data_IF_227470551410
#
_entry.id   IF_227470551410
#
_cell.length_a   1.000
_cell.length_b   1.000
_cell.length_c   1.000
_cell.angle_alpha   90.00
_cell.angle_beta   90.00
_cell.angle_gamma   90.00
#
_symmetry.space_group_name_H-M   'P 1'
#
loop_
_entity.id
_entity.type
_entity.pdbx_description
1 polymer ?
#
# COMPACT_ATOMS: atom_id res chain seq x y z
N UNK A 1 2.51 4.25 14.56
CA UNK A 1 1.13 4.13 15.11
C UNK A 1 0.96 2.13 14.32
N UNK A 2 -0.50 1.70 15.33
CA UNK A 2 -0.73 0.71 14.84
C UNK A 2 -2.29 0.39 13.97
N UNK A 3 -2.45 2.35 13.56
CA UNK A 3 -3.72 2.06 13.29
C UNK A 3 -4.05 1.19 11.75
N UNK A 4 -3.31 1.26 11.00
CA UNK A 4 -3.34 0.64 9.62
C UNK A 4 -3.58 -0.54 9.83
N UNK A 5 -3.05 -1.85 10.85
CA UNK A 5 -3.61 -3.11 11.27
C UNK A 5 -5.15 -3.03 11.62
N UNK A 6 -5.50 -1.97 11.94
CA UNK A 6 -6.99 -2.04 12.19
C UNK A 6 -7.63 -1.80 11.33
N UNK A 7 -7.46 -1.12 10.06
CA UNK A 7 -8.43 -0.88 8.79
C UNK A 7 -8.88 -1.87 8.44
N UNK A 8 -9.99 -2.06 7.87
CA UNK A 8 -10.23 -3.19 7.02
C UNK A 8 -10.14 -3.33 6.26
N UNK A 9 -10.11 -4.32 5.21
CA UNK A 9 -9.15 -4.54 3.93
C UNK A 9 -9.96 -3.38 2.89
N UNK A 10 -11.14 -2.74 2.46
CA UNK A 10 -11.13 -2.18 1.93
C UNK A 10 -11.15 -0.43 1.86
N UNK A 11 -10.54 -0.15 2.96
CA UNK A 11 -10.22 1.05 3.67
C UNK A 11 -8.55 0.68 3.03
N UNK A 12 -7.58 -0.56 3.81
CA UNK A 12 -6.42 -0.64 3.46
C UNK A 12 -5.90 -0.30 1.66
N UNK A 13 -7.06 -1.12 1.01
CA UNK A 13 -6.87 -1.19 -0.58
C UNK A 13 -7.12 0.62 -1.02
N UNK A 14 -7.98 1.12 -0.59
CA UNK A 14 -8.56 2.81 -0.94
C UNK A 14 -7.14 3.58 -0.84
N UNK A 15 -7.09 3.63 0.36
CA UNK A 15 -6.09 4.98 1.30
C UNK A 15 -5.02 5.41 0.17
N UNK A 16 -4.23 4.09 -0.35
CA UNK A 16 -2.86 4.18 -1.26
C UNK A 16 -3.11 4.81 -2.23
N UNK A 17 -4.61 4.31 -2.90
CA UNK A 17 -5.14 4.87 -4.44
C UNK A 17 -5.52 6.69 -4.19
N UNK A 18 -6.08 6.95 -3.11
CA UNK A 18 -6.92 8.59 -3.05
C UNK A 18 -5.36 9.49 -2.60
N UNK A 19 -4.45 8.94 -1.73
CA UNK A 19 -3.04 9.60 -2.09
C UNK A 19 -1.50 9.57 -3.10
N UNK A 20 -2.45 8.82 -4.59
CA UNK A 20 -1.58 8.81 -5.64
C UNK A 20 -2.14 10.09 -6.62
N UNK A 21 -3.83 10.24 -5.85
CA UNK A 21 -4.38 11.56 -6.73
C UNK A 21 -4.36 12.44 -5.88
N UNK A 22 -3.68 12.55 -4.85
CA UNK A 22 -3.46 13.87 -4.19
C UNK A 22 -2.39 14.72 -4.20
N UNK A 23 -2.77 16.36 -3.87
CA UNK A 23 -1.63 16.96 -4.34
C UNK A 23 -0.65 17.50 -3.26
N UNK A 24 0.20 18.71 -3.32
CA UNK A 24 0.99 18.55 -2.48
C UNK A 24 0.02 19.11 -1.70
N UNK A 25 -1.05 19.30 -0.79
CA UNK A 25 -1.59 19.74 0.32
C UNK A 25 -2.79 18.33 0.95
N UNK A 26 -2.44 17.15 -0.25
CA UNK A 26 -3.18 16.19 0.31
C UNK A 26 -4.71 16.20 -0.04
N UNK A 27 -5.00 17.16 -0.78
CA UNK A 27 -6.29 17.39 -1.38
C UNK A 27 -6.23 15.92 -2.75
N UNK A 28 -7.62 15.04 -2.68
CA UNK A 28 -7.66 14.33 -3.99
C UNK A 28 -9.45 14.16 -4.48
N UNK A 29 -9.13 14.35 -5.84
CA UNK A 29 -10.90 13.79 -6.20
C UNK A 29 -10.82 13.06 -7.43
N UNK A 30 -10.29 11.68 -6.93
CA UNK A 30 -10.57 10.86 -7.76
C UNK A 30 -12.42 10.18 -7.75
N UNK A 31 -12.69 10.08 -8.74
CA UNK A 31 -14.05 9.55 -8.89
C UNK A 31 -14.31 7.73 -8.18
N UNK A 32 -15.38 7.29 -7.62
CA UNK A 32 -15.60 5.95 -7.42
C UNK A 32 -14.87 5.25 -8.01
N UNK A 33 -15.57 5.54 -9.32
CA UNK A 33 -14.93 4.39 -10.55
C UNK A 33 -13.20 4.09 -10.68
N UNK A 34 -12.91 5.28 -10.39
CA UNK A 34 -10.75 5.00 -10.33
C UNK A 34 -10.62 4.62 -8.94
N UNK A 35 -11.39 4.85 -8.47
CA UNK A 35 -10.91 4.19 -6.48
C UNK A 35 -11.09 2.86 -6.89
N UNK A 36 -12.31 2.42 -7.14
CA UNK A 36 -12.33 1.21 -7.03
C UNK A 36 -11.73 0.21 -8.58
N UNK A 37 -11.56 0.67 -9.71
CA UNK A 37 -10.36 0.13 -10.43
C UNK A 37 -8.80 -0.18 -9.88
N UNK A 38 -8.28 0.86 -9.53
CA UNK A 38 -6.99 0.96 -8.86
C UNK A 38 -6.86 0.40 -7.66
N UNK A 39 -8.07 -0.07 -6.77
CA UNK A 39 -7.89 -0.90 -5.97
C UNK A 39 -7.94 -2.15 -5.37
N UNK A 40 -8.79 -2.43 -7.16
CA UNK A 40 -8.71 -3.64 -7.64
C UNK A 40 -10.46 -4.84 -7.31
N UNK A 41 -11.25 -3.80 -7.01
CA UNK A 41 -12.63 -3.86 -7.07
C UNK A 41 -13.46 -3.84 -8.40
N UNK A 42 -14.28 -4.58 -8.48
CA UNK A 42 -15.07 -5.00 -9.78
C UNK A 42 -15.99 -3.66 -9.27
N UNK A 43 -16.57 -3.14 -10.82
CA UNK A 43 -16.93 -2.25 -11.07
C UNK A 43 -18.69 -2.00 -10.59
N UNK A 44 -19.22 -3.68 -10.54
CA UNK A 44 -20.72 -3.72 -10.28
C UNK A 44 -20.89 -3.50 -8.84
N UNK A 45 -20.46 -3.95 -8.10
CA UNK A 45 -20.83 -3.79 -6.55
C UNK A 45 -19.83 -2.66 -5.66
N UNK A 46 -19.98 -1.43 -5.72
CA UNK A 46 -18.82 -0.40 -5.00
C UNK A 46 -19.40 -0.44 -3.25
N UNK A 47 -20.28 -1.27 -3.13
CA UNK A 47 -20.32 -1.31 -1.92
C UNK A 47 -19.27 -1.31 -0.34
N UNK A 48 -18.39 -1.79 -1.08
CA UNK A 48 -17.09 -2.24 -0.47
C UNK A 48 -15.73 -0.93 -0.76
N UNK A 49 -15.90 -0.24 -1.69
CA UNK A 49 -15.58 1.11 -2.07
C UNK A 49 -16.61 2.03 -0.96
N UNK A 50 -17.41 2.13 -0.93
CA UNK A 50 -17.93 3.15 0.20
C UNK A 50 -17.78 2.60 1.50
N UNK A 51 -17.41 1.84 2.04
CA UNK A 51 -17.58 1.10 3.42
C UNK A 51 -16.15 1.17 3.47
N UNK A 52 -14.82 1.39 2.97
CA UNK A 52 -13.52 1.51 2.74
C UNK A 52 -13.60 3.26 3.35
N UNK A 53 -14.15 4.27 2.28
CA UNK A 53 -13.85 5.03 1.94
C UNK A 53 -14.46 6.02 3.51
N UNK A 54 -15.70 5.40 4.13
CA UNK A 54 -16.74 5.68 5.22
C UNK A 54 -15.57 5.28 6.30
N UNK A 55 -14.75 4.18 6.65
CA UNK A 55 -14.00 3.49 7.53
C UNK A 55 -12.88 4.97 7.76
N UNK A 56 -12.62 5.11 6.77
CA UNK A 56 -11.03 6.48 6.48
C UNK A 56 -11.46 7.42 7.04
N UNK A 57 -12.51 7.74 6.78
CA UNK A 57 -13.19 9.00 7.60
C UNK A 57 -13.21 8.79 9.51
N UNK A 58 -13.84 7.68 9.73
CA UNK A 58 -14.32 7.41 10.81
C UNK A 58 -12.92 7.30 11.69
N UNK A 59 -12.22 6.62 11.23
CA UNK A 59 -10.68 6.73 11.77
C UNK A 59 -9.43 8.27 11.58
N UNK A 60 -10.09 8.94 11.01
CA UNK A 60 -9.86 10.27 10.42
C UNK A 60 -8.59 10.07 10.19
N UNK A 61 -8.05 9.31 8.87
CA UNK A 61 -7.29 9.06 7.89
C UNK A 61 -7.68 10.22 6.28
N UNK A 62 -8.86 10.18 6.13
CA UNK A 62 -9.36 11.07 5.15
C UNK A 62 -11.10 11.79 5.33
N UNK A 63 -10.67 13.21 5.54
CA UNK A 63 -12.06 13.70 5.40
C UNK A 63 -12.82 13.90 4.16
N UNK A 64 -14.18 13.73 4.06
CA UNK A 64 -14.80 13.60 2.85
C UNK A 64 -15.38 14.99 2.96
N UNK A 65 -15.46 15.48 1.61
CA UNK A 65 -16.65 16.60 1.00
C UNK A 65 -16.84 16.46 0.01
N UNK A 66 -18.54 16.88 0.04
CA UNK A 66 -18.97 16.85 -1.43
C UNK A 66 -19.02 17.66 -1.81
N UNK A 67 -18.77 17.88 -3.46
CA UNK A 67 -18.75 19.14 -3.78
C UNK A 67 -19.59 19.29 -5.33
N UNK A 68 -20.39 19.66 -5.26
CA UNK A 68 -21.76 18.64 -6.25
C UNK A 68 -21.82 17.14 -6.85
N UNK A 69 -21.54 17.01 -7.90
CA UNK A 69 -21.85 15.51 -8.43
C UNK A 69 -20.37 14.92 -7.54
N UNK A 70 -19.19 15.17 -7.06
CA UNK A 70 -17.90 14.62 -7.27
C UNK A 70 -17.67 15.17 -5.54
N UNK A 71 -16.82 13.71 -5.11
CA UNK A 71 -16.46 13.48 -3.47
C UNK A 71 -14.68 14.47 -3.79
N UNK A 72 -14.67 14.70 -2.73
CA UNK A 72 -13.03 15.60 -2.60
C UNK A 72 -12.58 15.04 -1.16
N UNK A 73 -11.78 14.30 -1.48
CA UNK A 73 -11.16 13.88 -0.47
C UNK A 73 -9.55 14.97 0.13
N UNK A 74 -9.77 15.13 1.64
CA UNK A 74 -8.67 15.35 2.23
C UNK A 74 -7.89 14.39 3.38
N UNK A 75 -6.24 14.21 2.63
CA UNK A 75 -5.76 13.24 3.50
C UNK A 75 -5.24 14.13 4.79
N UNK A 76 -5.77 13.02 6.07
CA UNK A 76 -5.24 13.91 6.91
C UNK A 76 -4.36 13.58 8.13
N UNK A 77 -3.00 14.10 8.61
CA UNK A 77 -2.08 13.18 9.82
C UNK A 77 -1.36 12.56 8.83
N UNK A 78 -1.00 11.34 9.62
CA UNK A 78 -0.41 10.46 8.84
C UNK A 78 -0.30 9.52 7.66
N UNK A 79 -1.84 10.00 7.31
CA UNK A 79 -2.52 9.45 6.26
C UNK A 79 -1.64 10.39 4.81
N UNK A 80 -1.44 11.76 5.02
CA UNK A 80 -0.81 12.30 4.37
C UNK A 80 0.11 12.03 3.87
N UNK A 81 1.20 12.26 2.41
CA UNK A 81 2.30 11.52 2.43
C UNK A 81 3.24 12.25 3.02
N UNK A 82 3.93 11.15 3.84
CA UNK A 82 5.60 11.71 4.53
C UNK A 82 6.93 11.10 4.20
N UNK A 83 7.68 11.24 3.86
CA UNK A 83 8.64 10.16 3.60
C UNK A 83 9.31 9.21 4.73
N UNK A 84 8.76 8.45 4.75
CA UNK A 84 9.32 7.28 5.57
C UNK A 84 8.04 6.97 6.95
N UNK A 85 6.92 7.28 6.81
CA UNK A 85 6.21 7.33 7.83
C UNK A 85 4.63 6.88 7.11
N UNK A 86 4.57 6.61 5.64
CA UNK A 86 3.59 7.15 4.95
C UNK A 86 2.67 5.33 4.17
N UNK A 87 1.07 5.05 4.87
CA UNK A 87 0.79 4.01 4.50
C UNK A 87 0.51 3.94 2.67
N UNK A 88 1.79 4.41 1.83
CA UNK A 88 1.77 4.77 0.75
C UNK A 88 2.95 3.55 0.31
N UNK A 89 2.58 2.25 -0.58
CA UNK A 89 3.72 1.69 -1.53
C UNK A 89 4.64 2.28 -1.89
N UNK A 90 6.09 1.84 -1.91
CA UNK A 90 7.19 2.18 -2.56
C UNK A 90 6.87 2.61 -3.71
N UNK A 91 6.98 3.38 -4.68
CA UNK A 91 6.69 3.95 -6.10
C UNK A 91 4.96 4.00 -6.75
N UNK A 92 4.42 4.15 -5.12
CA UNK A 92 3.12 4.61 -5.38
C UNK A 92 2.51 4.82 -6.45
N UNK A 93 3.03 6.27 -7.07
CA UNK A 93 2.60 6.26 -8.68
C UNK A 93 2.48 5.56 -9.47
N UNK A 94 3.90 4.49 -9.42
CA UNK A 94 4.10 3.30 -10.58
C UNK A 94 3.08 2.10 -10.14
N UNK A 95 3.52 1.78 -9.54
CA UNK A 95 2.52 0.80 -8.70
C UNK A 95 1.02 0.73 -8.98
N UNK A 96 0.22 1.97 -8.30
CA UNK A 96 -1.45 2.65 -8.61
C UNK A 96 -1.31 2.32 -9.77
N UNK A 97 -0.71 3.53 -10.51
CA UNK A 97 -1.21 3.67 -11.90
C UNK A 97 -0.91 2.35 -13.01
N UNK A 98 -0.08 1.88 -12.79
CA UNK A 98 0.25 0.49 -13.82
C UNK A 98 -1.15 -0.79 -13.04
N UNK A 99 -1.47 -0.68 -12.51
CA UNK A 99 -2.35 -1.58 -11.62
C UNK A 99 -1.81 -2.55 -11.03
N UNK A 100 -0.50 -2.79 -10.98
CA UNK A 100 0.01 -3.88 -10.10
C UNK A 100 -0.19 -3.98 -8.84
N UNK A 101 -0.92 -2.42 -7.76
CA UNK A 101 -1.36 -2.60 -6.46
C UNK A 101 -2.96 -3.61 -6.26
N UNK A 102 -3.40 -3.12 -7.86
CA UNK A 102 -5.01 -3.60 -7.82
C UNK A 102 -4.92 -5.22 -8.02
N UNK A 103 -3.50 -6.15 -8.17
CA UNK A 103 -3.73 -7.23 -8.77
C UNK A 103 -3.30 -8.10 -6.91
N UNK A 104 -2.55 -7.21 -6.11
CA UNK A 104 -2.20 -7.79 -5.24
C UNK A 104 -3.93 -8.31 -4.04
N UNK A 105 -3.32 -9.75 -3.65
CA UNK A 105 -4.82 -10.20 -2.66
C UNK A 105 -4.33 -8.53 -1.34
N UNK A 106 -5.60 -9.40 -0.17
CA UNK A 106 -5.94 -8.24 0.76
C UNK A 106 -4.38 -8.37 1.73
N UNK A 107 -3.86 -9.47 1.97
CA UNK A 107 -2.63 -9.63 2.70
C UNK A 107 -1.64 -9.15 2.04
N UNK A 108 -1.74 -9.33 0.47
CA UNK A 108 0.17 -8.64 -0.04
C UNK A 108 -0.08 -7.14 0.01
N UNK A 109 -1.19 -6.46 0.18
CA UNK A 109 -1.46 -4.98 0.08
C UNK A 109 -0.60 -4.64 1.57
N UNK A 110 -1.45 -5.51 2.82
CA UNK A 110 -1.07 -4.79 3.96
C UNK A 110 0.34 -4.93 4.23
N UNK A 111 1.10 -6.33 4.04
CA UNK A 111 2.32 -7.07 4.26
C UNK A 111 2.96 -5.96 3.68
N UNK A 112 3.30 -5.67 2.02
CA UNK A 112 3.64 -4.92 1.56
C UNK A 112 4.00 -3.30 2.16
N UNK A 113 3.16 -2.89 2.45
CA UNK A 113 3.21 -1.20 3.27
C UNK A 113 4.08 -1.60 4.29
N UNK A 114 3.68 -3.13 5.21
CA UNK A 114 4.76 -2.80 6.38
C UNK A 114 6.37 -2.94 6.23
N UNK A 115 6.84 -4.06 4.89
CA UNK A 115 7.97 -4.59 4.23
C UNK A 115 8.42 -3.03 4.07
N UNK A 116 7.64 -1.80 3.09
CA UNK A 116 8.03 -0.65 2.70
C UNK A 116 8.50 0.48 4.14
N UNK A 117 7.91 0.07 4.91
CA UNK A 117 8.12 1.31 6.03
C UNK A 117 9.18 0.66 6.95
N UNK A 118 9.40 -0.51 7.18
CA UNK A 118 10.86 -1.43 7.66
C UNK A 118 11.88 -1.48 6.97
N UNK A 119 12.04 -1.17 5.42
CA UNK A 119 13.23 -1.41 4.71
C UNK A 119 13.99 -0.08 4.83
N UNK A 120 14.73 0.63 4.59
CA UNK A 120 16.01 1.17 4.41
C UNK A 120 15.97 1.73 3.29
N UNK A 121 15.61 2.66 2.69
CA UNK A 121 15.66 3.25 1.38
C UNK A 121 17.34 3.46 1.25
N UNK A 122 18.22 2.90 0.37
CA UNK A 122 19.20 2.74 0.08
C UNK A 122 19.92 3.57 -1.00
N UNK A 123 19.47 4.36 -0.41
CA UNK A 123 20.12 5.79 -2.35
C UNK A 123 22.10 5.22 -2.41
N UNK A 124 22.77 4.80 -2.11
CA UNK A 124 23.80 4.41 -2.67
C UNK A 124 24.16 3.16 -3.07
N UNK A 125 23.49 1.85 -2.91
CA UNK A 125 23.37 0.25 -3.13
C UNK A 125 22.70 0.40 -4.93
N UNK A 126 21.52 1.67 -4.49
CA UNK A 126 20.40 1.36 -5.73
C UNK A 126 20.86 1.96 -6.96
N UNK A 127 22.35 2.39 -7.11
CA UNK A 127 22.97 3.00 -8.19
C UNK A 127 23.63 1.20 -9.14
N UNK A 128 23.53 0.20 -8.35
CA UNK A 128 24.59 -0.97 -9.02
C UNK A 128 23.10 -2.08 -8.94
N UNK A 129 22.40 -2.15 -8.08
CA UNK A 129 21.20 -3.29 -8.66
C UNK A 129 20.10 -2.75 -8.45
N UNK A 130 18.69 -2.92 -9.31
CA UNK A 130 17.57 -1.93 -9.34
C UNK A 130 16.70 -2.27 -7.66
N UNK A 131 17.38 -2.33 -6.58
CA UNK A 131 16.75 -2.63 -5.26
C UNK A 131 16.50 -1.50 -4.66
N UNK A 132 15.69 -1.31 -4.33
CA UNK A 132 15.58 0.70 -3.62
C UNK A 132 15.32 0.18 -2.45
N UNK A 133 14.74 -0.35 -1.72
CA UNK A 133 14.89 -0.52 -0.57
C UNK A 133 15.20 -2.23 0.24
N UNK A 134 16.49 -2.18 1.28
CA UNK A 134 16.54 -3.47 1.88
C UNK A 134 15.96 -3.31 3.06
N UNK A 135 15.37 -4.10 3.58
CA UNK A 135 14.93 -4.69 4.62
C UNK A 135 14.80 -6.18 5.28
N UNK A 136 15.11 -6.22 6.55
CA UNK A 136 15.12 -7.08 7.09
C UNK A 136 14.20 -7.46 8.44
N UNK A 137 13.66 -8.93 7.97
CA UNK A 137 12.34 -9.43 9.41
C UNK A 137 12.92 -10.40 10.43
N UNK A 138 13.66 -9.54 11.17
CA UNK A 138 14.37 -10.16 12.68
C UNK A 138 13.14 -10.72 13.29
N UNK A 139 11.70 -10.36 13.43
CA UNK A 139 10.66 -10.83 13.99
C UNK A 139 9.13 -10.92 13.23
N UNK A 140 9.00 -12.18 12.93
CA UNK A 140 7.55 -12.20 11.84
C UNK A 140 6.52 -12.55 12.74
N UNK A 141 6.42 -12.22 14.05
CA UNK A 141 5.09 -12.02 14.67
C UNK A 141 4.80 -10.96 14.48
N UNK A 142 5.99 -9.64 14.74
CA UNK A 142 5.71 -8.03 15.28
C UNK A 142 5.26 -7.81 13.40
N UNK A 143 5.78 -8.98 12.01
CA UNK A 143 5.26 -8.26 11.34
C UNK A 143 3.98 -8.70 11.07
N UNK A 144 3.35 -9.66 11.44
CA UNK A 144 1.95 -10.47 11.58
C UNK A 144 1.17 -9.47 12.11
N UNK A 145 1.33 -8.56 13.45
CA UNK A 145 1.03 -7.41 14.05
C UNK A 145 0.47 -6.42 13.52
N UNK A 146 2.04 -5.62 12.73
CA UNK A 146 1.63 -4.99 12.45
C UNK A 146 1.10 -4.79 10.73
N UNK A 147 0.95 -5.51 10.29
CA UNK A 147 -0.21 -5.66 9.04
C UNK A 147 -1.10 -6.42 9.39
N UNK A 148 -1.40 -6.93 10.64
CA UNK A 148 -2.98 -7.46 10.59
C UNK A 148 -3.27 -8.26 10.30
N UNK A 149 -2.09 -9.29 9.89
CA UNK A 149 -2.42 -10.33 9.58
C UNK A 149 -2.03 -12.00 10.54
N UNK A 150 -2.44 -13.29 10.34
CA UNK A 150 -2.08 -14.40 10.74
C UNK A 150 -0.79 -14.79 10.24
N UNK A 151 0.00 -15.68 10.74
CA UNK A 151 1.02 -16.41 10.69
C UNK A 151 1.13 -16.96 8.81
N UNK A 152 -0.21 -17.65 8.65
CA UNK A 152 -0.02 -18.70 7.52
C UNK A 152 -0.52 -17.22 6.26
N UNK A 153 -1.03 -16.32 6.47
CA UNK A 153 -1.12 -15.38 5.46
C UNK A 153 0.16 -14.40 5.54
N UNK A 154 0.81 -14.05 6.02
CA UNK A 154 2.31 -13.85 6.07
C UNK A 154 3.00 -14.42 5.33
N UNK A 155 2.62 -15.76 5.18
CA UNK A 155 3.85 -16.56 4.56
C UNK A 155 3.47 -16.89 3.36
N UNK A 156 2.01 -16.85 2.97
CA UNK A 156 1.10 -16.99 1.55
C UNK A 156 1.55 -15.03 0.83
N UNK A 157 1.48 -14.30 1.57
CA UNK A 157 1.80 -13.25 1.60
C UNK A 157 3.46 -12.65 0.86
N UNK A 158 4.12 -13.16 1.54
CA UNK A 158 5.27 -12.81 0.84
C UNK A 158 6.06 -13.98 -0.02
N UNK A 159 5.29 -15.11 -0.10
CA UNK A 159 5.77 -15.69 -1.27
C UNK A 159 5.15 -15.54 -2.28
N UNK A 160 4.04 -14.07 -2.13
CA UNK A 160 3.41 -13.98 -3.39
C UNK A 160 3.52 -13.07 -4.08
N UNK A 161 4.38 -11.97 -2.87
CA UNK A 161 4.92 -11.08 -3.14
C UNK A 161 6.67 -11.28 -4.33
N UNK A 162 7.18 -12.14 -3.55
CA UNK A 162 8.29 -12.81 -4.56
C UNK A 162 8.14 -13.61 -5.97
N UNK A 163 6.90 -13.85 -6.08
CA UNK A 163 6.63 -15.00 -7.16
C UNK A 163 5.82 -13.15 -8.43
N UNK A 164 5.75 -12.40 -7.87
CA UNK A 164 5.18 -11.42 -8.28
C UNK A 164 6.43 -10.28 -8.82
N UNK A 165 8.02 -10.67 -8.24
CA UNK A 165 9.03 -9.43 -8.24
C UNK A 165 8.56 -8.54 -7.73
N UNK A 166 7.48 -8.21 -6.58
CA UNK A 166 7.92 -6.99 -5.81
C UNK A 166 8.76 -6.92 -4.59
N UNK A 167 9.27 -8.28 -4.19
CA UNK A 167 10.18 -8.29 -2.88
C UNK A 167 11.52 -9.67 -3.93
N UNK A 168 12.73 -9.60 -3.70
CA UNK A 168 13.59 -10.38 -3.77
C UNK A 168 14.20 -11.10 -2.80
N UNK A 169 14.37 -12.03 -2.19
CA UNK A 169 15.06 -12.84 -0.69
C UNK A 169 16.36 -12.80 -1.52
N UNK A 170 17.22 -12.22 0.03
CA UNK A 170 18.57 -12.91 -0.22
C UNK A 170 18.69 -14.37 -0.59
N UNK A 171 19.85 -14.54 -1.40
CA UNK A 171 20.31 -16.15 -1.77
C UNK A 171 20.39 -16.63 0.13
N UNK A 172 21.62 -15.83 0.52
CA UNK A 172 22.27 -16.57 2.05
C UNK A 172 21.14 -16.30 2.81
N UNK A 173 20.39 -15.23 2.87
CA UNK A 173 19.98 -14.63 4.01
C UNK A 173 18.49 -14.72 4.02
N UNK A 174 17.61 -15.61 4.48
CA UNK A 174 16.95 -15.95 4.92
C UNK A 174 16.07 -14.30 5.25
N UNK A 175 14.70 -13.99 4.82
CA UNK A 175 13.63 -13.03 5.52
C UNK A 175 14.93 -11.39 5.14
N UNK A 176 15.89 -11.38 4.85
CA UNK A 176 16.44 -9.84 4.13
C UNK A 176 16.37 -9.63 2.75
N UNK A 177 15.29 -8.90 2.32
CA UNK A 177 14.91 -8.65 1.42
C UNK A 177 14.74 -7.46 0.84
N UNK A 178 15.25 -6.66 -0.82
CA UNK A 178 15.04 -6.12 -1.82
C UNK A 178 13.57 -6.06 -2.13
N UNK A 179 13.27 -4.39 -1.82
CA UNK A 179 11.93 -3.87 -2.86
C UNK A 179 12.84 -3.41 -4.30
N UNK A 180 12.12 -3.87 -5.22
CA UNK A 180 11.94 -3.44 -6.21
C UNK A 180 11.24 -2.87 -7.36
N UNK A 181 11.74 -2.09 -8.24
CA UNK A 181 10.60 -1.49 -8.99
C UNK A 181 10.34 -2.80 -10.32
N UNK A 182 9.41 -2.90 -10.73
CA UNK A 182 8.53 -3.16 -11.83
C UNK A 182 9.37 -3.03 -12.64
N UNK A 183 10.62 -3.19 -12.83
CA UNK A 183 10.73 -3.03 -14.66
C UNK A 183 10.26 -4.14 -15.39
N UNK A 184 8.80 -3.06 -16.07
CA UNK A 184 8.08 -3.64 -17.20
C UNK A 184 7.82 -5.24 -17.53
N UNK A 185 7.15 -5.58 -17.04
CA UNK A 185 6.67 -6.83 -17.78
C UNK A 185 6.06 -6.58 -18.72
N UNK A 186 6.89 -6.13 -20.08
CA UNK A 186 6.06 -6.51 -21.56
C UNK A 186 5.14 -7.48 -21.39
#
# INVERSE_FOLDING_TARGET
SGIWATLGQPAQAILPVIGVFANKKGIASPGIKIIAKYSGYKSENKQEVFDGIEELDLKGLVKIKKSGRHYVYYLQGIARWHRGTSFFPIFKQGMILNYAWAKFTPSEKTLYIVLGLKAKVNAARAMEEDCFAIGEISDIKKYCKWAGISRMSFYNAYAGLIKKLFIDEDFDRKYVYGIFIEKDPF
#
